data_IF_995184054522
#
_entry.id   IF_995184054522
#
_cell.length_a   1.000
_cell.length_b   1.000
_cell.length_c   1.000
_cell.angle_alpha   90.00
_cell.angle_beta   90.00
_cell.angle_gamma   90.00
#
_symmetry.space_group_name_H-M   'P 1'
#
loop_
_entity.id
_entity.type
_entity.pdbx_description
1 polymer ?
#
# COMPACT_ATOMS: atom_id res chain seq x y z
N UNK A 1 8.16 -25.97 10.23
CA UNK A 1 7.67 -24.78 10.24
C UNK A 1 7.40 -24.34 8.90
N UNK A 2 6.55 -23.83 7.79
CA UNK A 2 6.56 -23.67 6.69
C UNK A 2 7.35 -22.59 6.06
N UNK A 3 8.21 -22.62 4.85
CA UNK A 3 8.72 -21.61 4.70
C UNK A 3 8.41 -21.01 4.01
N UNK A 4 7.98 -19.41 4.83
CA UNK A 4 7.55 -18.17 4.44
C UNK A 4 8.77 -17.56 3.07
N UNK A 5 7.86 -17.49 1.75
CA UNK A 5 8.96 -16.53 0.80
C UNK A 5 8.39 -15.34 0.41
N UNK A 6 9.47 -14.34 1.51
CA UNK A 6 8.70 -12.40 0.99
C UNK A 6 9.11 -11.80 -0.06
N UNK A 7 10.10 -12.35 -0.22
CA UNK A 7 10.81 -11.40 -0.83
C UNK A 7 10.63 -10.57 -2.80
N UNK A 8 10.09 -11.46 -3.40
CA UNK A 8 9.07 -11.05 -4.63
C UNK A 8 8.75 -9.92 -4.08
N UNK A 9 7.56 -10.61 -3.51
CA UNK A 9 6.13 -9.62 -3.06
C UNK A 9 6.71 -8.19 -2.04
N UNK A 10 7.77 -8.37 -1.35
CA UNK A 10 7.95 -7.29 -0.73
C UNK A 10 8.64 -6.34 -1.56
N UNK A 11 9.71 -6.58 -2.56
CA UNK A 11 10.26 -5.52 -3.44
C UNK A 11 9.24 -5.09 -4.30
N UNK A 12 8.48 -6.02 -4.54
CA UNK A 12 7.21 -5.62 -6.10
C UNK A 12 5.92 -4.00 -5.32
N UNK A 13 6.11 -4.63 -4.23
CA UNK A 13 5.13 -3.85 -3.13
C UNK A 13 6.12 -2.68 -2.83
N UNK A 14 7.46 -2.43 -2.76
CA UNK A 14 7.41 -1.18 -2.63
C UNK A 14 7.98 -0.34 -3.56
N UNK A 15 8.12 -1.26 -4.92
CA UNK A 15 7.98 -0.14 -6.20
C UNK A 15 6.77 0.48 -6.28
N UNK A 16 6.01 -0.66 -6.37
CA UNK A 16 3.89 -0.15 -6.42
C UNK A 16 4.10 0.80 -5.02
N UNK A 17 4.28 1.28 -4.06
CA UNK A 17 4.26 1.77 -3.12
C UNK A 17 4.42 3.33 -3.24
N UNK A 18 5.26 3.88 -4.43
CA UNK A 18 5.57 5.07 -4.47
C UNK A 18 4.68 5.59 -5.70
N UNK A 19 4.31 5.00 -6.55
CA UNK A 19 3.47 5.44 -7.72
C UNK A 19 2.48 5.51 -6.95
N UNK A 20 1.77 4.37 -6.15
CA UNK A 20 0.09 3.73 -5.51
C UNK A 20 -0.22 4.98 -4.98
N UNK A 21 1.10 6.00 -4.07
CA UNK A 21 0.68 6.79 -2.91
C UNK A 21 0.69 8.61 -3.81
N UNK A 22 1.19 8.08 -4.82
CA UNK A 22 1.67 9.80 -5.67
C UNK A 22 0.54 9.91 -6.66
N UNK A 23 -0.26 8.55 -7.58
CA UNK A 23 -1.18 8.65 -8.41
C UNK A 23 -2.56 9.59 -7.49
N UNK A 24 -2.87 9.40 -6.41
CA UNK A 24 -4.25 10.18 -6.15
C UNK A 24 -3.80 11.56 -5.53
N UNK A 25 -3.09 11.58 -5.16
CA UNK A 25 -2.20 13.21 -5.04
C UNK A 25 -2.15 13.93 -5.88
N UNK A 26 -1.66 13.36 -6.88
CA UNK A 26 -1.55 13.73 -8.53
C UNK A 26 -2.94 13.88 -9.02
N UNK A 27 -3.79 13.02 -8.93
CA UNK A 27 -5.07 13.04 -9.38
C UNK A 27 -6.34 14.36 -8.51
N UNK A 28 -5.96 14.41 -7.57
CA UNK A 28 -6.48 15.32 -6.62
C UNK A 28 -5.84 16.28 -7.07
N UNK A 29 -4.48 17.46 -6.95
CA UNK A 29 -4.19 17.97 -7.64
C UNK A 29 -4.67 19.03 -8.94
N UNK A 30 -4.26 17.39 -9.98
CA UNK A 30 -4.85 17.66 -11.44
C UNK A 30 -6.52 18.42 -11.14
N UNK A 31 -7.30 17.91 -10.27
CA UNK A 31 -8.75 18.05 -10.16
C UNK A 31 -8.87 19.48 -9.91
N UNK A 32 -8.10 19.76 -8.58
CA UNK A 32 -8.33 20.79 -8.20
C UNK A 32 -7.49 21.83 -9.17
N UNK A 33 -6.55 22.21 -9.85
CA UNK A 33 -5.52 23.30 -10.29
C UNK A 33 -5.50 22.82 -11.88
N UNK A 34 -6.29 22.00 -12.16
CA UNK A 34 -6.00 21.84 -13.61
C UNK A 34 -4.33 20.82 -14.03
N UNK A 35 -4.13 20.97 -15.37
CA UNK A 35 -2.91 20.73 -15.86
C UNK A 35 -2.01 22.05 -15.97
N UNK A 36 -1.15 22.05 -15.00
CA UNK A 36 0.07 22.78 -14.39
C UNK A 36 1.29 22.37 -15.86
N UNK A 37 2.31 22.56 -16.16
CA UNK A 37 3.68 22.59 -16.54
C UNK A 37 3.56 21.01 -16.78
N UNK A 38 3.75 20.19 -17.81
CA UNK A 38 4.19 18.63 -18.08
C UNK A 38 5.19 18.35 -17.69
N UNK A 39 6.16 19.29 -17.19
CA UNK A 39 7.79 19.45 -17.01
C UNK A 39 7.67 19.05 -15.38
N UNK A 40 6.68 19.75 -13.93
CA UNK A 40 6.55 19.85 -12.87
C UNK A 40 5.92 18.38 -12.56
N UNK A 41 4.71 17.88 -13.59
CA UNK A 41 4.07 16.64 -13.52
C UNK A 41 5.16 15.79 -13.70
N UNK A 42 5.97 15.44 -14.65
CA UNK A 42 6.88 14.63 -14.62
C UNK A 42 8.24 14.49 -13.76
N UNK A 43 8.12 15.21 -13.07
CA UNK A 43 9.85 15.70 -11.33
C UNK A 43 8.62 15.12 -10.40
N UNK A 44 7.57 15.49 -10.03
CA UNK A 44 6.14 15.19 -9.02
C UNK A 44 6.85 13.48 -9.48
N UNK A 45 6.21 12.68 -10.01
CA UNK A 45 6.06 11.63 -10.74
C UNK A 45 7.28 10.83 -10.34
N UNK A 46 8.50 11.77 -10.57
CA UNK A 46 9.50 10.68 -10.81
C UNK A 46 10.42 10.72 -8.73
N UNK A 47 9.62 11.83 -8.22
CA UNK A 47 10.68 11.75 -6.79
C UNK A 47 9.50 11.21 -6.25
N UNK A 48 8.12 10.59 -6.28
CA UNK A 48 7.40 10.02 -5.96
C UNK A 48 7.71 8.82 -5.25
N UNK A 49 8.60 7.82 -6.98
CA UNK A 49 8.80 7.00 -6.66
C UNK A 49 9.99 6.21 -5.35
N UNK A 50 11.11 7.13 -5.42
CA UNK A 50 12.00 7.18 -4.01
C UNK A 50 11.48 7.57 -2.89
N UNK A 51 10.46 8.49 -2.76
CA UNK A 51 10.35 9.30 -1.62
C UNK A 51 8.73 7.86 -1.63
N UNK A 52 7.83 7.76 -1.61
CA UNK A 52 7.15 6.48 -0.87
C UNK A 52 7.64 5.20 -1.31
N UNK A 53 8.47 4.64 -1.74
CA UNK A 53 9.32 3.45 -1.17
C UNK A 53 10.21 3.56 -0.21
N UNK A 54 10.44 5.37 0.22
CA UNK A 54 11.52 5.35 1.82
C UNK A 54 10.24 5.29 2.45
N UNK A 55 9.17 5.40 2.43
CA UNK A 55 8.23 6.02 3.78
C UNK A 55 7.43 4.49 3.50
N UNK A 56 7.10 3.88 2.71
CA UNK A 56 6.22 2.30 2.48
C UNK A 56 7.39 1.53 3.06
N UNK A 57 8.84 1.52 2.57
CA UNK A 57 9.13 0.41 3.71
C UNK A 57 9.14 -0.26 4.71
N UNK A 58 8.90 0.49 5.63
CA UNK A 58 8.42 0.42 7.40
C UNK A 58 7.70 -0.41 7.17
N UNK A 59 6.44 0.33 6.61
CA UNK A 59 5.17 -0.73 6.71
C UNK A 59 4.74 -2.12 6.04
N UNK A 60 5.34 -2.27 5.17
CA UNK A 60 5.51 -3.04 3.98
C UNK A 60 6.58 -4.14 4.52
N UNK A 61 7.33 -3.95 5.13
CA UNK A 61 8.31 -5.10 6.03
C UNK A 61 7.60 -5.46 7.07
N UNK A 62 7.20 -4.28 7.89
CA UNK A 62 6.30 -4.97 9.41
C UNK A 62 5.09 -5.68 8.90
N UNK A 63 4.18 -5.28 7.82
CA UNK A 63 3.12 -5.93 7.10
C UNK A 63 3.29 -7.23 7.13
N UNK A 64 4.59 -7.24 6.10
CA UNK A 64 4.98 -8.72 5.85
C UNK A 64 5.42 -9.42 7.04
N UNK A 65 5.79 -9.68 7.77
CA UNK A 65 6.18 -9.97 9.14
C UNK A 65 5.14 -10.29 9.91
N UNK A 66 3.84 -9.39 9.75
CA UNK A 66 2.84 -9.84 10.53
C UNK A 66 2.37 -10.65 9.97
N UNK A 67 2.28 -10.84 8.90
CA UNK A 67 1.49 -11.69 7.41
C UNK A 67 2.34 -12.71 7.99
N UNK A 68 3.49 -12.88 7.79
CA UNK A 68 4.12 -14.11 8.06
C UNK A 68 4.22 -14.93 9.31
N UNK A 69 3.79 -14.13 10.61
CA UNK A 69 3.62 -14.60 11.91
C UNK A 69 2.11 -15.42 11.69
N UNK A 70 1.09 -14.41 11.37
CA UNK A 70 -0.24 -14.61 11.20
C UNK A 70 -0.89 -15.58 10.42
N UNK A 71 -0.02 -16.17 9.09
CA UNK A 71 -0.19 -16.89 8.23
C UNK A 71 0.55 -18.46 8.83
N UNK A 72 1.77 -18.24 9.84
CA UNK A 72 1.75 -19.51 10.63
C UNK A 72 1.51 -20.22 11.55
N UNK A 73 -0.06 -19.20 12.47
CA UNK A 73 -0.45 -19.30 12.74
C UNK A 73 -2.03 -20.16 13.08
N UNK A 74 -2.51 -19.03 12.02
CA UNK A 74 -4.12 -19.21 11.19
C UNK A 74 -3.95 -19.24 10.20
N UNK A 75 -4.73 -20.66 9.18
CA UNK A 75 -4.66 -20.65 7.95
C UNK A 75 -6.22 -19.64 7.11
N UNK A 76 -6.72 -19.02 7.57
CA UNK A 76 -7.97 -18.02 7.49
C UNK A 76 -6.96 -16.69 7.32
N UNK A 77 -6.27 -16.44 8.11
CA UNK A 77 -4.90 -15.17 7.97
C UNK A 77 -4.31 -15.04 6.30
N UNK A 78 -4.30 -16.54 5.84
CA UNK A 78 -4.12 -16.43 3.94
C UNK A 78 -4.81 -16.01 3.32
N UNK A 79 -6.02 -15.44 3.55
CA UNK A 79 -6.82 -15.51 2.65
C UNK A 79 -6.86 -14.14 2.11
N UNK A 80 -6.15 -13.60 0.75
CA UNK A 80 -6.43 -12.32 0.45
C UNK A 80 -7.23 -11.25 0.65
N UNK A 81 -8.44 -11.63 1.15
CA UNK A 81 -9.61 -10.81 1.63
C UNK A 81 -8.94 -10.32 2.56
N UNK A 82 -8.44 -11.02 3.82
CA UNK A 82 -8.25 -10.71 5.27
C UNK A 82 -7.39 -9.70 5.14
N UNK A 83 -6.13 -9.27 3.91
CA UNK A 83 -5.55 -8.22 3.85
C UNK A 83 -6.07 -7.15 3.35
N UNK A 84 -6.38 -7.01 2.41
CA UNK A 84 -7.00 -6.09 1.79
C UNK A 84 -7.93 -4.97 2.72
N UNK A 85 -9.05 -5.95 3.96
CA UNK A 85 -9.80 -5.28 4.95
C UNK A 85 -8.87 -4.65 5.90
N UNK A 86 -7.76 -5.59 5.86
CA UNK A 86 -6.58 -4.93 7.31
C UNK A 86 -5.85 -3.19 6.17
N UNK A 87 -5.54 -3.84 4.74
CA UNK A 87 -4.98 -2.52 4.18
C UNK A 87 -5.86 -1.46 3.72
N UNK A 88 -7.13 -1.58 4.09
CA UNK A 88 -8.22 -0.57 4.16
C UNK A 88 -8.16 0.37 5.14
N UNK A 89 -8.70 -0.71 6.45
CA UNK A 89 -8.76 0.00 7.60
C UNK A 89 -7.51 0.37 7.89
N UNK A 90 -6.16 0.74 7.80
CA UNK A 90 -4.83 1.29 8.42
C UNK A 90 -4.67 2.17 7.18
N UNK A 91 -5.02 2.13 6.08
CA UNK A 91 -5.29 3.10 5.10
C UNK A 91 -6.17 4.46 5.42
N UNK A 92 -7.14 4.21 6.29
CA UNK A 92 -8.51 5.22 6.90
C UNK A 92 -7.43 5.63 8.10
N UNK A 93 -6.84 4.37 8.87
CA UNK A 93 -5.95 5.23 10.05
C UNK A 93 -5.34 5.79 9.84
N UNK A 94 -4.47 6.09 9.10
CA UNK A 94 -2.91 7.03 8.22
C UNK A 94 -3.38 8.41 8.11
N UNK A 95 -5.29 8.26 7.95
CA UNK A 95 -6.08 9.64 7.15
C UNK A 95 -5.82 10.40 8.63
N UNK A 96 -5.99 9.10 10.02
CA UNK A 96 -6.93 10.41 10.93
C UNK A 96 -6.01 11.66 11.60
N UNK A 97 -4.30 11.57 10.92
CA UNK A 97 -3.32 12.37 11.79
C UNK A 97 -4.25 13.93 10.76
N UNK A 98 -4.31 13.20 9.36
CA UNK A 98 -4.88 14.50 8.96
C UNK A 98 -6.19 14.86 8.61
N UNK A 99 -7.03 14.01 9.39
CA UNK A 99 -8.77 14.63 9.58
C UNK A 99 -9.07 15.41 10.79
N UNK A 100 -7.35 16.43 11.63
CA UNK A 100 -7.58 17.28 12.63
C UNK A 100 -7.73 18.38 11.50
N UNK A 101 -7.45 18.36 10.28
CA UNK A 101 -7.85 19.44 9.45
C UNK A 101 -8.29 19.62 8.27
N UNK A 102 -9.48 18.49 7.75
CA UNK A 102 -10.42 18.45 7.23
C UNK A 102 -11.10 17.29 6.65
N UNK A 103 -12.39 16.61 7.41
CA UNK A 103 -12.47 15.49 6.79
C UNK A 103 -13.43 15.60 5.93
N UNK A 104 -13.20 14.67 4.21
CA UNK A 104 -13.52 14.42 3.27
C UNK A 104 -13.53 12.78 2.63
N UNK A 105 -14.74 12.39 2.48
CA UNK A 105 -14.86 11.06 2.34
C UNK A 105 -14.44 10.54 1.20
N UNK A 106 -13.79 11.39 0.23
CA UNK A 106 -13.21 10.91 -1.06
C UNK A 106 -11.67 11.06 -0.70
N UNK A 107 -11.30 11.64 0.12
CA UNK A 107 -10.02 11.64 0.86
C UNK A 107 -9.97 10.17 1.56
N UNK A 108 -11.11 10.14 2.06
CA UNK A 108 -11.02 8.40 2.67
C UNK A 108 -11.13 7.01 1.91
N UNK A 109 -12.23 7.87 1.10
CA UNK A 109 -12.21 6.55 0.29
C UNK A 109 -10.72 5.57 -0.28
N UNK A 110 -10.14 7.42 -0.82
CA UNK A 110 -8.76 7.02 -1.74
C UNK A 110 -7.62 6.09 -0.95
N UNK A 111 -7.40 6.87 0.07
CA UNK A 111 -6.50 6.00 0.77
C UNK A 111 -6.61 4.79 1.70
N UNK A 112 -7.87 4.46 1.43
CA UNK A 112 -8.66 3.10 2.22
C UNK A 112 -7.97 2.23 0.80
N UNK A 113 -8.96 2.54 -0.37
CA UNK A 113 -8.46 1.96 -1.36
C UNK A 113 -6.81 1.24 -1.90
N UNK A 114 -6.18 2.21 -1.58
CA UNK A 114 -4.38 2.94 -1.81
C UNK A 114 -4.18 1.67 -0.25
N UNK A 115 -4.86 2.00 0.63
CA UNK A 115 -4.27 0.58 1.54
C UNK A 115 -4.68 -0.69 1.62
N UNK A 116 -5.97 -1.12 0.77
CA UNK A 116 -6.37 -2.28 0.14
C UNK A 116 -5.35 -3.34 -1.21
N UNK A 117 -5.03 -2.03 -1.81
CA UNK A 117 -4.60 -2.58 -2.73
C UNK A 117 -3.24 -2.61 -2.58
N UNK A 118 -1.93 -2.11 -1.48
CA UNK A 118 -0.98 -2.05 -0.88
C UNK A 118 -1.25 -3.57 0.03
N UNK A 119 -2.10 -3.51 0.31
CA UNK A 119 -2.14 -5.04 1.03
C UNK A 119 -2.46 -5.71 0.14
N UNK A 120 -3.26 -6.24 -0.74
CA UNK A 120 -3.32 -7.26 -1.73
C UNK A 120 -2.15 -7.44 -2.49
N UNK A 121 -1.55 -6.35 -2.63
CA UNK A 121 0.27 -6.57 -3.98
C UNK A 121 1.05 -7.42 -2.54
N UNK A 122 1.10 -6.82 -1.43
CA UNK A 122 1.81 -7.38 -0.53
C UNK A 122 1.83 -9.08 -0.86
N UNK A 123 0.59 -9.50 -0.40
CA UNK A 123 -0.05 -10.89 -0.49
C UNK A 123 -0.07 -11.91 -1.05
N UNK A 124 -0.11 -11.23 -2.50
CA UNK A 124 0.54 -12.12 -3.46
C UNK A 124 1.39 -12.15 -4.06
N UNK A 125 2.41 -11.69 -3.68
CA UNK A 125 3.57 -12.00 -3.81
C UNK A 125 4.53 -12.88 -2.44
N UNK A 126 3.16 -12.51 -1.63
CA UNK A 126 3.98 -13.66 -0.31
C UNK A 126 3.37 -14.95 -0.57
N UNK A 127 4.11 -16.19 -0.47
CA UNK A 127 4.07 -17.56 -0.82
C UNK A 127 4.32 -18.42 1.41
N UNK A 128 3.43 -19.68 0.97
CA UNK A 128 4.02 -20.23 2.42
C UNK A 128 4.30 -21.28 0.97
N UNK A 129 4.90 -22.17 2.19
CA UNK A 129 5.86 -23.48 1.16
C UNK A 129 4.60 -24.54 0.38
N UNK A 130 3.51 -24.45 1.80
CA UNK A 130 2.93 -24.95 1.42
C UNK A 130 1.57 -24.80 0.12
N UNK A 131 1.42 -23.52 0.16
CA UNK A 131 0.78 -22.91 -1.29
C UNK A 131 1.36 -23.48 -2.75
N UNK A 132 2.34 -24.04 -2.78
CA UNK A 132 3.11 -24.66 -4.40
C UNK A 132 2.65 -25.63 -4.56
N UNK A 133 2.08 -26.33 -3.98
CA UNK A 133 0.84 -27.44 -4.59
C UNK A 133 0.06 -27.67 -5.75
#
# INVERSE_FOLDING_TARGET
MNRFTYRRGGTTAMLCAGPIFVLPIFLAVLIEHGFGSITGTAIMVAMSIPGGAILGAAPIIGGGYVMATLGERWRMSRHPGVWSVAGALLGTAVQWPLLLFAFDWQTTALFSITGAICALIVRYGARWSDDSA
#
